data_IF_388149008576
#
_entry.id   IF_388149008576
#
_cell.length_a   1.000
_cell.length_b   1.000
_cell.length_c   1.000
_cell.angle_alpha   90.00
_cell.angle_beta   90.00
_cell.angle_gamma   90.00
#
_symmetry.space_group_name_H-M   'P 1'
#
loop_
_entity.id
_entity.type
_entity.pdbx_description
1 polymer ?
#
# COMPACT_ATOMS: atom_id res chain seq x y z
N UNK A 1 -0.85 -11.57 0.28
CA UNK A 1 -0.32 -11.90 0.28
C UNK A 1 -0.76 -13.53 1.56
N UNK A 2 -1.87 -13.30 1.96
CA UNK A 2 -2.01 -14.61 2.57
C UNK A 2 -3.07 -15.32 2.12
N UNK A 3 -3.03 -15.76 1.23
CA UNK A 3 -3.28 -16.76 0.15
C UNK A 3 -2.55 -18.12 0.26
N UNK A 4 -3.03 -19.48 -0.10
CA UNK A 4 -1.95 -20.58 -0.18
C UNK A 4 -1.26 -20.69 -1.26
N UNK A 5 0.16 -20.75 -1.26
CA UNK A 5 1.23 -20.44 -1.81
C UNK A 5 1.41 -22.08 -2.68
N UNK A 6 1.03 -22.33 -4.07
CA UNK A 6 0.78 -23.43 -4.43
C UNK A 6 1.68 -23.57 -5.59
N UNK A 7 2.30 -24.33 -6.13
CA UNK A 7 3.25 -24.75 -7.33
C UNK A 7 2.48 -25.38 -8.14
N UNK A 8 1.96 -26.71 -7.93
CA UNK A 8 1.52 -27.91 -8.40
C UNK A 8 -0.05 -28.33 -8.49
N UNK A 9 -0.43 -27.09 -8.23
CA UNK A 9 -1.91 -27.30 -8.22
C UNK A 9 -3.13 -28.47 -9.38
N UNK A 10 -3.72 -29.18 -8.73
CA UNK A 10 -4.32 -30.08 -9.86
C UNK A 10 -6.08 -29.69 -9.57
N UNK A 11 -6.75 -29.77 -10.52
CA UNK A 11 -8.35 -29.92 -10.47
C UNK A 11 -8.34 -31.46 -11.21
N UNK A 12 -10.30 -31.90 -10.51
CA UNK A 12 -10.52 -32.97 -11.75
C UNK A 12 -11.30 -32.88 -13.04
N UNK A 13 -10.99 -31.31 -13.17
CA UNK A 13 -11.42 -31.46 -14.41
C UNK A 13 -10.36 -32.08 -16.33
N UNK A 14 -11.09 -32.35 -16.72
CA UNK A 14 -9.95 -32.84 -18.19
C UNK A 14 -8.68 -32.14 -18.38
N UNK A 15 -8.45 -30.61 -18.49
CA UNK A 15 -7.65 -29.93 -17.90
C UNK A 15 -6.76 -29.65 -16.99
N UNK A 16 -7.30 -30.19 -15.90
CA UNK A 16 -6.95 -30.15 -14.19
C UNK A 16 -5.31 -30.24 -14.38
N UNK A 17 -4.98 -31.29 -15.23
CA UNK A 17 -3.25 -31.32 -15.22
C UNK A 17 -2.32 -30.09 -15.78
N UNK A 18 -3.43 -28.73 -15.94
CA UNK A 18 -2.27 -27.83 -16.63
C UNK A 18 -2.63 -26.48 -15.80
N UNK A 19 -3.37 -26.41 -14.11
CA UNK A 19 -3.40 -25.20 -13.62
C UNK A 19 -2.18 -25.11 -12.68
N UNK A 20 -1.22 -25.91 -13.23
CA UNK A 20 0.29 -25.53 -12.14
C UNK A 20 0.76 -24.30 -12.20
N UNK A 21 1.60 -23.79 -11.55
CA UNK A 21 2.29 -22.57 -11.84
C UNK A 21 3.29 -22.89 -12.33
N UNK A 22 4.04 -22.16 -13.53
CA UNK A 22 5.24 -22.36 -13.76
C UNK A 22 6.48 -21.23 -12.98
N UNK A 23 6.43 -20.29 -12.49
CA UNK A 23 6.90 -19.81 -11.47
C UNK A 23 5.79 -18.67 -10.47
N UNK A 24 6.19 -18.41 -8.91
CA UNK A 24 5.92 -17.38 -8.66
C UNK A 24 6.77 -16.50 -7.75
N UNK A 25 6.76 -15.26 -8.00
CA UNK A 25 7.65 -13.65 -7.20
C UNK A 25 6.89 -13.60 -6.09
N UNK A 26 7.24 -13.52 -5.17
CA UNK A 26 6.42 -12.65 -4.54
C UNK A 26 7.62 -11.63 -3.27
N UNK A 27 7.21 -11.02 -2.87
CA UNK A 27 7.99 -9.99 -1.98
C UNK A 27 7.41 -9.83 -0.62
N UNK A 28 8.22 -10.35 0.32
CA UNK A 28 7.65 -10.34 2.10
C UNK A 28 7.44 -9.69 2.89
N UNK A 29 8.41 -8.47 2.65
CA UNK A 29 7.78 -6.96 2.71
C UNK A 29 6.01 -6.74 2.80
N UNK A 30 4.80 -7.40 2.27
CA UNK A 30 3.83 -7.31 2.00
C UNK A 30 3.31 -8.19 3.30
N UNK A 31 4.12 -8.85 3.71
CA UNK A 31 3.91 -10.28 5.33
C UNK A 31 4.31 -9.09 6.78
N UNK A 32 3.37 -8.94 7.15
CA UNK A 32 3.63 -8.70 8.93
C UNK A 32 5.44 -9.15 9.79
N UNK A 33 6.00 -8.32 9.72
CA UNK A 33 7.60 -8.55 9.92
C UNK A 33 8.44 -8.20 8.55
N UNK A 34 7.83 -8.75 7.46
CA UNK A 34 8.28 -8.44 5.90
C UNK A 34 9.44 -7.19 5.79
N UNK A 35 9.31 -6.43 6.06
CA UNK A 35 10.10 -5.02 6.06
C UNK A 35 11.86 -5.62 5.93
N UNK A 36 12.50 -4.86 5.02
CA UNK A 36 13.71 -6.02 5.27
C UNK A 36 14.17 -7.03 4.72
N UNK A 37 13.12 -8.10 4.01
CA UNK A 37 13.26 -9.31 3.28
C UNK A 37 13.61 -8.99 1.62
N UNK A 38 14.29 -10.17 1.33
CA UNK A 38 14.67 -10.31 -0.27
C UNK A 38 13.23 -10.68 -0.78
N UNK A 39 13.37 -10.00 -1.93
CA UNK A 39 12.14 -11.10 -2.83
C UNK A 39 12.70 -12.60 -3.05
N UNK A 40 11.03 -13.40 -3.30
CA UNK A 40 11.47 -14.46 -3.58
C UNK A 40 10.82 -15.26 -4.63
N UNK A 41 11.34 -15.68 -5.57
CA UNK A 41 11.42 -16.44 -7.07
C UNK A 41 11.26 -18.00 -6.58
N UNK A 42 9.88 -18.35 -6.77
CA UNK A 42 9.62 -20.21 -6.87
C UNK A 42 9.71 -20.37 -8.26
N UNK A 43 10.37 -21.29 -8.59
CA UNK A 43 10.28 -21.54 -10.24
C UNK A 43 10.73 -23.18 -10.57
N UNK A 44 9.99 -23.90 -11.59
CA UNK A 44 10.17 -25.02 -11.98
C UNK A 44 12.03 -25.28 -12.28
N UNK A 45 12.44 -25.78 -11.66
CA UNK A 45 13.77 -26.39 -12.93
C UNK A 45 14.36 -26.14 -14.01
N UNK A 46 13.16 -26.89 -15.05
CA UNK A 46 13.18 -27.01 -16.19
C UNK A 46 13.26 -25.51 -17.00
N UNK A 47 12.74 -24.48 -16.24
CA UNK A 47 12.85 -23.35 -16.80
C UNK A 47 14.75 -22.56 -16.52
N UNK A 48 14.94 -22.69 -16.25
CA UNK A 48 16.63 -22.73 -15.97
C UNK A 48 17.10 -22.53 -16.96
N UNK A 49 17.40 -22.41 -17.79
CA UNK A 49 18.14 -23.23 -19.14
C UNK A 49 19.49 -22.08 -19.67
N UNK A 50 19.38 -21.11 -19.01
CA UNK A 50 20.10 -20.07 -19.21
C UNK A 50 21.89 -20.42 -18.71
N UNK A 51 22.95 -20.29 -19.46
CA UNK A 51 23.77 -20.95 -19.54
C UNK A 51 24.62 -19.82 -18.33
N UNK A 52 24.34 -18.49 -18.66
CA UNK A 52 24.53 -17.37 -17.91
C UNK A 52 23.39 -17.13 -17.06
N UNK A 53 24.45 -16.44 -15.73
CA UNK A 53 23.12 -16.24 -14.71
C UNK A 53 22.50 -14.89 -15.33
N UNK A 54 20.83 -14.10 -14.56
CA UNK A 54 21.09 -12.80 -14.43
C UNK A 54 21.41 -12.01 -13.94
N UNK A 55 22.02 -12.31 -12.81
CA UNK A 55 23.29 -11.94 -12.38
C UNK A 55 24.78 -12.07 -11.88
N UNK A 56 25.56 -11.81 -13.14
CA UNK A 56 27.29 -12.58 -12.67
C UNK A 56 27.69 -12.13 -11.50
N UNK A 57 28.33 -12.85 -10.46
CA UNK A 57 29.30 -12.07 -9.86
C UNK A 57 30.14 -13.47 -9.47
N UNK A 58 30.59 -12.62 -7.77
CA UNK A 58 31.13 -14.11 -6.95
C UNK A 58 30.27 -14.43 -6.37
N UNK A 59 30.41 -16.05 -6.27
CA UNK A 59 29.61 -16.83 -5.51
C UNK A 59 28.19 -17.61 -6.58
N UNK A 60 28.71 -17.33 -7.96
CA UNK A 60 27.89 -17.78 -9.15
C UNK A 60 28.89 -18.77 -10.27
N UNK A 61 30.12 -18.51 -9.76
CA UNK A 61 30.96 -19.47 -11.10
C UNK A 61 32.06 -20.57 -10.04
N UNK A 62 31.67 -21.51 -10.28
CA UNK A 62 33.13 -23.03 -10.32
C UNK A 62 34.04 -22.47 -10.48
N UNK A 63 34.30 -21.88 -11.63
CA UNK A 63 35.96 -21.54 -11.96
C UNK A 63 35.99 -19.85 -12.50
N UNK A 64 36.93 -19.02 -12.80
CA UNK A 64 37.45 -18.23 -13.54
C UNK A 64 38.58 -18.29 -13.48
N UNK A 65 39.50 -17.80 -14.44
CA UNK A 65 40.75 -17.53 -14.83
C UNK A 65 40.72 -16.03 -15.82
N UNK A 66 41.25 -16.07 -16.17
CA UNK A 66 41.68 -14.06 -17.32
C UNK A 66 41.20 -14.32 -18.48
N UNK A 67 40.73 -15.51 -19.51
CA UNK A 67 40.18 -16.01 -20.65
C UNK A 67 38.73 -16.23 -20.48
N UNK A 68 38.38 -17.94 -19.28
CA UNK A 68 37.60 -18.48 -19.42
C UNK A 68 36.60 -18.06 -17.91
N UNK A 69 35.28 -19.12 -17.58
CA UNK A 69 34.83 -18.92 -16.71
C UNK A 69 34.02 -20.07 -16.76
N UNK A 70 33.30 -20.97 -15.49
CA UNK A 70 32.24 -22.20 -15.85
C UNK A 70 31.63 -21.16 -14.68
N UNK A 71 30.46 -21.09 -14.91
CA UNK A 71 29.34 -20.92 -13.74
C UNK A 71 28.70 -22.08 -13.40
N UNK A 72 28.21 -22.12 -11.93
CA UNK A 72 27.70 -23.51 -11.24
C UNK A 72 26.60 -24.27 -12.26
N UNK A 73 26.33 -25.34 -11.95
CA UNK A 73 25.34 -25.83 -12.33
C UNK A 73 24.28 -25.87 -11.55
N UNK A 74 23.86 -25.49 -9.85
CA UNK A 74 22.51 -25.51 -9.05
C UNK A 74 22.35 -24.33 -9.66
N UNK A 75 21.26 -24.31 -10.01
CA UNK A 75 20.38 -23.13 -10.38
C UNK A 75 20.00 -21.70 -9.42
N UNK A 76 19.93 -22.46 -8.20
CA UNK A 76 19.95 -21.85 -7.46
C UNK A 76 20.81 -20.93 -6.53
N UNK A 77 22.17 -21.64 -6.63
CA UNK A 77 23.54 -20.31 -5.84
C UNK A 77 23.80 -19.83 -7.15
N UNK A 78 23.48 -20.39 -9.03
CA UNK A 78 23.94 -19.78 -10.10
C UNK A 78 23.34 -18.39 -10.08
N UNK A 79 21.77 -17.98 -10.01
CA UNK A 79 21.40 -16.85 -9.95
C UNK A 79 21.35 -15.86 -8.75
N UNK A 80 21.85 -16.39 -7.84
CA UNK A 80 22.56 -15.58 -6.17
C UNK A 80 23.74 -15.19 -6.52
N UNK A 81 23.56 -13.89 -7.37
CA UNK A 81 25.68 -13.25 -7.50
C UNK A 81 25.81 -12.48 -6.96
N UNK A 82 26.61 -12.38 -5.62
CA UNK A 82 27.24 -11.98 -4.78
C UNK A 82 27.22 -12.34 -3.50
N UNK A 83 27.52 -11.33 -2.16
CA UNK A 83 26.89 -12.15 -0.97
C UNK A 83 25.22 -12.09 -0.76
N UNK A 84 24.94 -13.35 -0.63
CA UNK A 84 23.52 -13.45 -0.33
C UNK A 84 22.67 -12.75 0.64
N UNK A 85 21.47 -12.43 0.86
CA UNK A 85 20.84 -11.79 2.08
C UNK A 85 20.47 -12.38 3.24
N UNK A 86 21.55 -12.87 3.70
CA UNK A 86 21.35 -14.03 4.86
C UNK A 86 20.78 -13.46 5.83
N UNK A 87 20.70 -12.96 6.62
CA UNK A 87 20.25 -12.16 7.48
C UNK A 87 18.60 -11.66 7.37
N UNK A 88 18.58 -10.93 5.93
CA UNK A 88 17.12 -10.85 5.55
C UNK A 88 16.35 -12.20 5.08
N UNK A 89 17.44 -13.20 4.62
CA UNK A 89 16.68 -14.28 4.19
C UNK A 89 15.84 -15.02 5.43
N UNK A 90 16.87 -15.25 6.37
CA UNK A 90 16.14 -15.87 7.63
C UNK A 90 15.23 -14.79 8.23
N UNK A 91 15.04 -13.86 8.30
CA UNK A 91 13.78 -12.78 8.33
C UNK A 91 12.80 -13.48 7.53
N UNK A 92 13.01 -13.66 6.24
CA UNK A 92 11.79 -14.11 5.47
C UNK A 92 11.32 -15.36 6.10
N UNK A 93 11.82 -16.52 6.51
CA UNK A 93 11.50 -17.81 6.81
C UNK A 93 10.56 -17.53 8.27
N UNK A 94 11.15 -16.46 8.88
CA UNK A 94 10.37 -16.53 9.92
C UNK A 94 8.74 -15.44 9.83
N UNK A 95 8.81 -14.91 8.71
CA UNK A 95 7.37 -14.13 8.60
C UNK A 95 6.80 -15.36 7.71
N UNK A 96 7.24 -16.38 6.78
CA UNK A 96 6.61 -17.00 6.61
C UNK A 96 5.86 -18.15 7.68
N UNK A 97 6.83 -18.78 8.93
CA UNK A 97 6.17 -19.22 9.56
C UNK A 97 5.12 -18.40 10.65
N UNK A 98 4.98 -16.79 11.39
CA UNK A 98 4.35 -16.24 11.40
C UNK A 98 2.76 -16.49 10.68
N UNK A 99 3.12 -16.14 9.67
CA UNK A 99 1.78 -16.17 8.36
C UNK A 99 1.12 -17.67 8.81
N UNK A 100 1.70 -18.56 8.60
CA UNK A 100 1.96 -20.16 9.15
C UNK A 100 0.92 -20.83 10.70
N UNK A 101 1.33 -19.57 11.96
CA UNK A 101 0.92 -19.50 13.19
C UNK A 101 -0.39 -19.23 12.91
N UNK A 102 -0.84 -18.43 12.35
CA UNK A 102 -1.89 -17.61 12.54
C UNK A 102 -3.11 -18.49 11.66
N UNK A 103 -2.86 -19.07 10.15
CA UNK A 103 -3.56 -19.53 10.16
C UNK A 103 -3.77 -18.85 8.25
N UNK A 104 -3.72 -19.07 7.14
CA UNK A 104 -4.53 -18.83 6.00
C UNK A 104 -6.24 -18.78 6.20
N UNK A 105 -6.52 -19.69 6.94
CA UNK A 105 -8.31 -19.81 6.64
C UNK A 105 -8.87 -17.88 7.77
N UNK A 106 -7.88 -18.88 8.92
CA UNK A 106 -8.42 -17.42 10.01
C UNK A 106 -8.32 -15.91 9.65
N UNK A 107 -6.92 -15.67 8.75
CA UNK A 107 -6.95 -14.54 7.91
C UNK A 107 -8.10 -14.33 6.80
N UNK A 108 -8.15 -15.37 5.95
CA UNK A 108 -8.81 -15.19 4.62
C UNK A 108 -10.54 -14.90 5.39
N UNK A 109 -10.93 -14.94 6.68
CA UNK A 109 -12.13 -14.69 6.75
C UNK A 109 -11.98 -13.45 7.59
N UNK A 110 -11.06 -13.07 8.45
CA UNK A 110 -11.32 -11.84 9.28
C UNK A 110 -10.89 -11.03 8.08
N UNK A 111 -10.01 -11.02 6.82
CA UNK A 111 -9.87 -10.02 5.80
C UNK A 111 -11.43 -9.65 5.13
N UNK A 112 -12.43 -11.23 5.23
CA UNK A 112 -13.37 -11.25 4.12
C UNK A 112 -14.56 -10.62 5.23
N UNK A 113 -14.25 -10.81 6.03
CA UNK A 113 -15.20 -9.80 7.01
C UNK A 113 -15.09 -8.34 7.02
N UNK A 114 -13.91 -8.10 6.96
CA UNK A 114 -14.08 -6.46 7.17
C UNK A 114 -14.24 -6.14 5.70
N UNK A 115 -13.81 -6.47 4.70
CA UNK A 115 -13.68 -6.32 2.96
C UNK A 115 -15.32 -6.19 3.03
N UNK A 116 -16.17 -7.10 3.17
CA UNK A 116 -17.29 -7.03 2.88
C UNK A 116 -18.65 -5.88 3.75
N UNK A 117 -18.10 -5.86 4.66
CA UNK A 117 -18.84 -4.59 5.37
C UNK A 117 -18.47 -3.41 5.04
N UNK A 118 -16.99 -3.21 4.53
CA UNK A 118 -16.33 -1.88 4.08
C UNK A 118 -17.32 -1.29 2.92
N UNK A 119 -17.11 -2.45 2.17
CA UNK A 119 -17.82 -2.00 0.78
C UNK A 119 -19.78 -2.16 0.75
N UNK A 120 -19.61 -2.94 1.55
CA UNK A 120 -21.30 -3.05 1.57
C UNK A 120 -21.89 -0.97 2.59
N UNK A 121 -21.06 -0.62 3.39
CA UNK A 121 -21.56 0.37 4.39
C UNK A 121 -20.93 1.43 3.06
N UNK A 122 -19.86 1.76 2.27
CA UNK A 122 -19.37 2.60 1.47
C UNK A 122 -20.60 3.02 0.25
N UNK A 123 -20.47 1.66 -0.79
CA UNK A 123 -21.76 1.54 -1.67
C UNK A 123 -22.94 2.17 -1.01
N UNK A 124 -23.47 2.50 0.20
CA UNK A 124 -24.42 3.03 0.42
C UNK A 124 -24.35 4.33 0.62
N UNK A 125 -23.23 5.15 0.38
CA UNK A 125 -22.97 6.38 0.44
C UNK A 125 -23.12 6.94 -0.59
N UNK A 126 -23.91 7.81 -1.08
CA UNK A 126 -23.79 8.40 -2.73
C UNK A 126 -22.91 9.47 -2.70
N UNK A 127 -21.90 9.81 -1.74
CA UNK A 127 -20.96 10.46 -1.99
C UNK A 127 -19.09 9.61 -2.00
N UNK A 128 -19.53 8.52 -1.75
CA UNK A 128 -18.14 7.66 -2.09
C UNK A 128 -18.52 6.64 -3.13
N UNK A 129 -17.84 6.29 -4.22
CA UNK A 129 -17.72 5.70 -5.41
C UNK A 129 -17.02 4.33 -4.93
N UNK A 130 -17.11 3.01 -4.36
CA UNK A 130 -16.09 2.06 -4.43
C UNK A 130 -15.77 1.61 -6.23
N UNK A 131 -14.52 1.53 -6.67
CA UNK A 131 -14.12 1.21 -7.55
C UNK A 131 -13.66 -0.24 -7.95
N UNK A 132 -13.59 -0.85 -9.38
CA UNK A 132 -13.66 -2.29 -9.16
C UNK A 132 -14.99 -2.82 -9.06
N UNK A 133 -14.71 -4.42 -9.30
CA UNK A 133 -15.80 -5.38 -9.42
C UNK A 133 -15.71 -5.12 -8.05
N UNK A 134 -17.41 -5.40 -7.44
CA UNK A 134 -17.84 -5.37 -5.92
C UNK A 134 -17.85 -6.85 -6.01
N UNK A 135 -18.45 -7.96 -6.72
CA UNK A 135 -18.69 -9.07 -6.61
C UNK A 135 -17.81 -10.19 -6.34
N UNK A 136 -16.51 -9.69 -7.28
CA UNK A 136 -15.20 -10.74 -7.45
C UNK A 136 -14.76 -10.41 -5.88
N UNK A 137 -14.43 -11.80 -6.05
CA UNK A 137 -13.14 -11.72 -5.00
C UNK A 137 -12.21 -10.90 -4.67
N UNK A 138 -11.89 -10.45 -3.64
CA UNK A 138 -10.77 -10.01 -3.40
C UNK A 138 -10.22 -9.71 -1.98
N UNK A 139 -8.65 -9.26 -2.20
CA UNK A 139 -8.40 -9.01 -1.07
C UNK A 139 -9.07 -7.91 -0.25
N UNK A 140 -8.87 -7.90 1.15
CA UNK A 140 -9.02 -6.46 2.24
C UNK A 140 -8.38 -5.13 1.67
N UNK A 141 -8.68 -4.94 0.62
CA UNK A 141 -8.19 -3.64 0.40
C UNK A 141 -9.21 -2.74 -0.41
N UNK A 142 -9.73 -1.85 -0.27
CA UNK A 142 -10.85 -0.90 -1.01
C UNK A 142 -10.26 0.50 -1.78
N UNK A 143 -10.60 0.63 -3.08
CA UNK A 143 -10.14 1.99 -3.70
C UNK A 143 -11.42 2.59 -4.12
N UNK A 144 -11.11 4.07 -3.92
CA UNK A 144 -12.33 4.87 -4.08
C UNK A 144 -12.35 6.49 -4.19
N UNK A 145 -12.89 6.89 -4.50
CA UNK A 145 -13.23 8.14 -5.36
C UNK A 145 -14.51 9.02 -4.13
N UNK A 146 -13.58 10.63 -3.48
CA UNK A 146 -14.84 10.88 -2.99
C UNK A 146 -15.52 11.74 -3.83
N UNK A 147 -17.08 11.92 -4.01
CA UNK A 147 -17.69 13.17 -4.71
C UNK A 147 -18.17 13.76 -3.79
N UNK A 148 -18.01 15.29 -4.45
CA UNK A 148 -19.31 16.43 -4.15
C UNK A 148 -19.35 17.44 -4.98
N UNK A 149 -20.95 17.40 -5.00
CA UNK A 149 -21.50 18.04 -6.28
C UNK A 149 -21.43 16.87 -7.48
N UNK A 150 -20.83 17.76 -8.53
CA UNK A 150 -20.44 17.16 -9.68
C UNK A 150 -19.45 16.70 -10.03
N UNK A 151 -18.24 17.13 -8.70
CA UNK A 151 -16.93 17.06 -8.91
C UNK A 151 -16.14 15.91 -8.34
N UNK A 152 -14.90 15.77 -7.71
CA UNK A 152 -14.64 14.47 -7.20
C UNK A 152 -13.44 15.26 -6.27
N UNK A 153 -13.49 15.20 -4.92
CA UNK A 153 -12.30 15.49 -3.99
C UNK A 153 -11.35 15.07 -4.43
N UNK A 154 -10.07 15.51 -4.78
CA UNK A 154 -8.97 15.44 -4.70
C UNK A 154 -8.00 14.51 -3.92
N UNK A 155 -7.86 13.16 -4.29
CA UNK A 155 -7.50 12.00 -3.80
C UNK A 155 -6.25 12.17 -2.94
N UNK A 156 -5.52 13.27 -2.79
CA UNK A 156 -4.22 13.52 -2.24
C UNK A 156 -4.49 14.52 -0.86
N UNK A 157 -5.96 15.12 -1.17
CA UNK A 157 -6.45 15.86 -0.22
C UNK A 157 -7.56 14.98 0.57
N UNK A 158 -8.21 13.84 0.49
CA UNK A 158 -8.87 13.04 0.33
C UNK A 158 -7.67 12.23 1.91
N UNK A 159 -6.15 11.97 1.16
CA UNK A 159 -5.46 11.08 1.77
C UNK A 159 -5.10 12.07 3.16
N UNK A 160 -4.75 13.06 2.75
CA UNK A 160 -4.06 14.51 3.46
C UNK A 160 -5.31 14.46 4.82
N UNK A 161 -6.95 14.32 4.64
CA UNK A 161 -7.46 14.43 5.80
C UNK A 161 -7.92 13.38 6.70
N UNK A 162 -7.74 12.13 6.11
CA UNK A 162 -7.53 10.52 6.91
C UNK A 162 -6.49 10.70 8.01
N UNK A 163 -5.32 11.75 7.36
CA UNK A 163 -3.64 11.53 8.15
C UNK A 163 -4.46 12.59 9.30
N UNK A 164 -4.44 14.05 9.06
CA UNK A 164 -4.96 14.85 9.72
C UNK A 164 -5.55 14.95 10.55
N UNK A 165 -6.41 14.41 10.84
CA UNK A 165 -8.04 14.27 11.24
C UNK A 165 -7.86 13.11 12.46
N UNK A 166 -7.45 11.96 11.76
CA UNK A 166 -7.90 10.68 11.87
C UNK A 166 -6.16 9.73 12.61
N UNK A 167 -5.06 10.61 11.74
CA UNK A 167 -3.76 9.53 11.87
C UNK A 167 -3.75 8.27 11.30
N UNK A 168 -4.94 8.30 10.41
CA UNK A 168 -5.59 6.91 9.27
C UNK A 168 -4.16 7.38 8.43
N UNK A 169 -3.70 5.94 7.88
CA UNK A 169 -2.26 6.37 6.72
C UNK A 169 -3.10 5.57 5.63
N UNK A 170 -3.67 6.18 4.78
CA UNK A 170 -4.01 5.43 3.54
C UNK A 170 -3.15 6.60 2.20
N UNK A 171 -3.00 5.91 1.51
CA UNK A 171 -2.43 6.08 0.17
C UNK A 171 -3.47 6.92 -0.96
N UNK A 172 -2.87 7.40 -1.65
CA UNK A 172 -3.34 7.89 -2.96
C UNK A 172 -3.13 7.79 -3.93
N UNK A 173 -3.35 7.93 -4.99
CA UNK A 173 -2.75 7.56 -6.66
C UNK A 173 -3.26 6.24 -7.40
N UNK A 174 -2.19 5.95 -8.25
CA UNK A 174 -2.61 5.02 -9.35
C UNK A 174 -2.28 4.10 -8.79
N UNK A 175 -1.81 3.49 -7.48
CA UNK A 175 -1.29 2.71 -6.88
C UNK A 175 -0.14 1.41 -8.20
N UNK A 176 0.78 1.97 -8.95
CA UNK A 176 1.26 1.53 -10.05
C UNK A 176 0.45 0.48 -10.76
N UNK A 177 -0.62 1.11 -10.94
CA UNK A 177 -1.49 0.16 -12.15
C UNK A 177 -2.40 1.19 -12.91
N UNK A 178 -1.06 2.29 -13.45
CA UNK A 178 -1.66 3.44 -14.38
C UNK A 178 -2.72 2.91 -15.76
N UNK A 179 -2.55 1.88 -16.41
CA UNK A 179 -3.61 1.56 -17.61
C UNK A 179 -4.82 1.19 -17.09
N UNK A 180 -4.56 0.26 -15.82
CA UNK A 180 -6.21 -0.12 -14.87
C UNK A 180 -6.77 1.09 -14.55
N UNK A 181 -5.87 2.14 -14.01
CA UNK A 181 -6.76 3.08 -13.60
C UNK A 181 -7.16 4.10 -14.92
N UNK A 182 -6.44 4.08 -15.73
CA UNK A 182 -7.30 4.66 -17.23
C UNK A 182 -8.72 4.22 -17.00
N UNK A 183 -8.63 2.96 -17.34
CA UNK A 183 -10.19 1.82 -17.78
C UNK A 183 -11.17 2.41 -16.42
N UNK A 184 -10.88 2.29 -15.21
CA UNK A 184 -11.31 2.18 -14.21
C UNK A 184 -12.23 4.56 -13.82
N UNK A 185 -11.25 5.14 -14.47
CA UNK A 185 -11.37 6.67 -14.54
C UNK A 185 -12.04 7.08 -16.04
N UNK A 186 -12.26 6.54 -16.77
CA UNK A 186 -12.95 6.79 -17.58
C UNK A 186 -11.91 7.79 -18.28
N UNK A 187 -10.38 7.85 -18.46
CA UNK A 187 -9.79 8.71 -18.91
C UNK A 187 -9.45 7.68 -20.91
N UNK A 188 -9.84 8.20 -21.80
CA UNK A 188 -9.54 8.31 -22.88
C UNK A 188 -7.91 8.52 -23.12
N UNK A 189 -7.40 8.64 -24.11
CA UNK A 189 -6.14 8.82 -25.01
C UNK A 189 -6.00 9.81 -25.09
N UNK A 190 -6.98 10.78 -25.58
CA UNK A 190 -7.15 12.34 -25.63
C UNK A 190 -6.50 12.69 -24.10
N UNK A 191 -7.18 12.75 -23.28
CA UNK A 191 -7.20 12.91 -22.17
C UNK A 191 -5.80 12.80 -21.10
N UNK A 192 -5.36 11.25 -21.90
CA UNK A 192 -4.02 11.01 -20.91
C UNK A 192 -3.11 11.85 -21.84
N UNK A 193 -2.98 11.98 -22.83
CA UNK A 193 -1.58 12.61 -23.24
C UNK A 193 -1.92 14.09 -23.09
N UNK A 194 -3.45 15.03 -22.33
CA UNK A 194 -3.20 16.25 -21.93
C UNK A 194 -2.71 15.86 -20.22
N UNK A 195 -2.56 14.84 -19.86
CA UNK A 195 -2.31 15.17 -18.17
C UNK A 195 -0.28 14.88 -18.86
N UNK A 196 -0.23 13.81 -19.55
CA UNK A 196 1.18 13.30 -19.69
C UNK A 196 1.80 14.60 -20.19
N UNK A 197 1.48 15.77 -20.90
CA UNK A 197 1.84 17.46 -20.97
C UNK A 197 2.20 18.41 -20.06
N UNK A 198 1.43 18.13 -19.40
CA UNK A 198 1.02 18.67 -17.85
C UNK A 198 1.97 18.30 -17.05
N UNK A 199 2.03 17.13 -16.46
CA UNK A 199 3.05 16.32 -15.61
C UNK A 199 4.10 16.65 -16.19
N UNK A 200 4.75 16.32 -17.23
CA UNK A 200 6.09 16.68 -18.08
C UNK A 200 6.36 18.26 -17.84
N UNK A 201 5.19 19.09 -17.49
CA UNK A 201 5.89 20.51 -17.81
C UNK A 201 6.19 20.59 -15.91
N UNK A 202 5.93 19.42 -15.29
CA UNK A 202 5.85 19.65 -13.92
C UNK A 202 4.55 19.91 -12.97
N UNK A 203 3.99 19.98 -13.68
CA UNK A 203 2.28 19.73 -12.85
C UNK A 203 2.21 18.23 -12.25
N UNK A 204 2.98 17.63 -10.98
CA UNK A 204 2.27 16.36 -11.00
C UNK A 204 0.69 16.25 -10.00
N UNK A 205 0.68 17.32 -10.35
CA UNK A 205 -0.87 17.51 -9.22
C UNK A 205 -1.62 17.10 -9.42
N UNK A 206 -2.11 17.12 -11.10
CA UNK A 206 -3.00 16.91 -11.65
C UNK A 206 -3.23 15.27 -12.18
N UNK A 207 -2.41 14.50 -11.79
CA UNK A 207 -2.24 13.01 -11.64
C UNK A 207 -3.47 12.41 -11.06
N UNK A 208 -4.14 11.47 -12.19
CA UNK A 208 -5.51 11.24 -11.47
C UNK A 208 -5.11 9.79 -10.74
N UNK A 209 -5.75 9.56 -9.87
CA UNK A 209 -6.00 8.48 -8.86
C UNK A 209 -6.94 8.20 -8.10
N UNK A 210 -7.32 7.38 -6.90
CA UNK A 210 -8.27 7.30 -6.01
C UNK A 210 -7.14 7.09 -4.56
N UNK A 211 -8.45 7.48 -3.44
CA UNK A 211 -7.88 6.70 -2.50
C UNK A 211 -7.88 5.25 -1.95
N UNK A 212 -6.94 5.22 -1.38
CA UNK A 212 -6.80 3.28 -0.99
C UNK A 212 -6.94 3.25 0.34
N UNK A 213 -7.16 2.07 0.95
CA UNK A 213 -6.77 2.01 2.11
C UNK A 213 -7.60 0.35 2.26
N UNK A 214 -6.58 -0.15 3.25
CA UNK A 214 -6.82 -1.75 3.87
C UNK A 214 -6.95 -2.10 5.54
N UNK A 215 -7.90 -2.99 5.12
CA UNK A 215 -8.14 -3.82 6.24
C UNK A 215 -7.27 -5.01 6.84
N UNK A 216 -6.42 -4.95 7.70
CA UNK A 216 -5.40 -6.19 7.20
C UNK A 216 -6.18 -6.49 9.03
N UNK A 217 -5.84 -8.57 8.97
CA UNK A 217 -6.25 -9.24 9.90
C UNK A 217 -5.94 -9.26 11.34
N UNK A 218 -4.84 -7.82 11.87
CA UNK A 218 -4.18 -7.71 13.12
C UNK A 218 -4.77 -6.52 14.17
N UNK A 219 -6.07 -5.99 12.93
CA UNK A 219 -6.64 -4.96 13.45
C UNK A 219 -7.97 -5.16 14.30
N UNK A 220 -8.28 -4.25 15.31
CA UNK A 220 -9.79 -4.79 16.59
C UNK A 220 -10.73 -4.16 15.76
N UNK A 221 -12.16 -4.80 16.09
CA UNK A 221 -13.07 -3.87 15.13
C UNK A 221 -13.40 -3.18 15.50
N UNK A 222 -13.19 -2.03 16.62
CA UNK A 222 -13.08 -0.81 16.91
C UNK A 222 -11.96 -0.13 15.98
N UNK A 223 -11.04 -0.49 15.32
CA UNK A 223 -9.97 -0.05 14.37
C UNK A 223 -10.44 -0.08 13.35
N UNK A 224 -11.73 -1.13 13.19
CA UNK A 224 -11.92 -1.33 11.73
C UNK A 224 -13.20 -0.07 11.72
N UNK A 225 -13.69 -0.22 12.69
CA UNK A 225 -15.11 0.76 13.01
C UNK A 225 -14.94 2.01 12.82
N UNK A 226 -13.61 2.80 13.25
CA UNK A 226 -12.97 3.76 13.26
C UNK A 226 -12.58 4.41 11.72
N UNK A 227 -12.02 3.49 11.10
CA UNK A 227 -11.31 3.59 9.67
C UNK A 227 -12.89 3.86 9.04
N UNK A 228 -13.89 3.11 9.15
CA UNK A 228 -15.25 3.13 8.16
C UNK A 228 -15.71 4.43 8.79
N UNK A 229 -15.94 5.06 9.56
CA UNK A 229 -16.66 6.38 9.78
C UNK A 229 -15.77 7.29 9.50
N UNK A 230 -14.68 7.02 9.66
CA UNK A 230 -13.72 8.30 9.67
C UNK A 230 -14.15 8.69 7.77
N UNK A 231 -13.90 7.37 6.81
CA UNK A 231 -13.97 7.74 5.96
C UNK A 231 -15.40 7.88 5.51
N UNK A 232 -16.87 7.91 5.83
CA UNK A 232 -17.86 8.24 5.83
C UNK A 232 -18.02 10.04 6.17
N UNK A 233 -17.22 10.32 7.61
CA UNK A 233 -16.93 11.59 7.50
C UNK A 233 -16.22 12.26 7.04
N UNK A 234 -14.97 12.03 6.03
CA UNK A 234 -14.38 12.66 5.71
C UNK A 234 -15.38 12.71 3.84
N UNK A 235 -16.21 11.70 3.25
CA UNK A 235 -16.89 12.03 2.27
C UNK A 235 -18.31 12.54 2.40
N UNK A 236 -18.53 13.10 3.69
CA UNK A 236 -19.60 13.41 3.70
C UNK A 236 -19.76 15.32 3.85
N UNK A 237 -18.13 15.32 4.70
CA UNK A 237 -18.21 16.26 5.06
C UNK A 237 -16.36 17.01 4.95
N UNK A 238 -15.79 16.18 4.56
CA UNK A 238 -14.25 17.18 4.36
C UNK A 238 -14.10 18.01 3.30
N UNK A 239 -14.95 18.03 2.34
CA UNK A 239 -15.17 19.78 1.48
C UNK A 239 -14.84 20.78 2.70
N UNK A 240 -15.74 20.84 3.40
CA UNK A 240 -15.83 21.99 4.39
C UNK A 240 -14.13 22.57 4.65
N UNK A 241 -13.39 21.79 4.84
CA UNK A 241 -12.08 22.05 5.23
C UNK A 241 -10.98 22.46 3.68
N UNK A 242 -11.87 22.70 2.82
CA UNK A 242 -10.52 23.01 1.41
C UNK A 242 -10.26 24.09 1.14
N UNK A 243 -10.74 25.23 2.05
CA UNK A 243 -10.33 26.17 2.88
C UNK A 243 -9.44 26.47 3.61
N UNK A 244 -8.94 25.39 4.26
CA UNK A 244 -7.95 25.72 5.30
C UNK A 244 -6.80 25.07 4.78
N UNK A 245 -6.45 24.69 3.45
CA UNK A 245 -5.60 23.50 2.79
C UNK A 245 -5.16 24.68 1.84
N UNK A 246 -3.83 24.33 1.78
CA UNK A 246 -3.02 24.68 0.47
C UNK A 246 -2.43 23.80 -0.89
N UNK A 247 -2.83 23.56 -1.48
CA UNK A 247 -2.55 22.72 -2.68
C UNK A 247 -0.88 23.08 -3.48
N UNK A 248 -0.36 21.87 -3.13
CA UNK A 248 0.88 22.24 -4.65
C UNK A 248 0.62 21.67 -5.58
N UNK A 249 0.87 22.32 -6.91
CA UNK A 249 0.53 21.83 -8.08
C UNK A 249 1.47 20.96 -8.86
N UNK A 250 2.94 21.50 -8.14
CA UNK A 250 4.22 20.64 -8.52
C UNK A 250 4.19 19.18 -8.26
N UNK A 251 3.69 18.93 -6.87
CA UNK A 251 3.86 17.97 -6.40
C UNK A 251 2.76 17.25 -5.68
N UNK A 252 1.50 17.83 -6.10
CA UNK A 252 0.37 17.36 -6.05
C UNK A 252 -0.37 16.98 -3.95
N UNK A 253 0.75 18.09 -3.60
CA UNK A 253 0.36 17.59 -1.94
C UNK A 253 -0.54 18.71 -1.38
N UNK A 254 -1.09 18.31 -0.67
CA UNK A 254 -2.03 19.05 0.69
C UNK A 254 -1.82 19.39 1.91
N UNK A 255 -1.66 20.70 2.12
CA UNK A 255 -0.82 21.06 3.25
C UNK A 255 -2.35 21.92 4.33
N UNK A 256 -2.55 21.52 5.64
CA UNK A 256 -3.37 22.49 6.35
C UNK A 256 -2.45 23.63 6.50
N UNK A 257 -3.46 24.53 6.03
CA UNK A 257 -2.42 26.35 6.38
C UNK A 257 -1.70 26.69 7.52
N UNK A 258 -2.55 26.17 8.68
CA UNK A 258 -2.25 26.09 10.36
C UNK A 258 -0.73 25.41 10.14
N UNK A 259 -0.14 24.87 9.82
CA UNK A 259 0.85 23.80 10.43
C UNK A 259 2.02 24.39 9.71
N UNK A 260 3.17 24.22 10.40
CA UNK A 260 4.59 24.37 9.69
C UNK A 260 5.19 23.51 8.86
N UNK A 261 6.13 23.15 8.16
CA UNK A 261 6.26 22.47 7.54
C UNK A 261 7.86 21.98 7.82
N UNK A 262 7.82 21.85 9.22
CA UNK A 262 9.40 21.58 9.58
C UNK A 262 9.22 20.16 10.12
N UNK A 263 10.05 19.34 9.77
CA UNK A 263 10.29 17.71 9.49
C UNK A 263 10.37 17.42 11.27
N UNK A 264 9.16 16.69 12.00
CA UNK A 264 9.67 16.17 13.48
C UNK A 264 10.54 15.92 13.92
N UNK A 265 11.47 15.22 13.17
CA UNK A 265 12.65 14.64 13.38
C UNK A 265 13.94 14.84 12.28
N UNK A 266 14.70 15.35 13.00
CA UNK A 266 15.72 15.13 11.84
C UNK A 266 17.63 13.98 12.46
N UNK A 267 18.01 13.63 11.31
CA UNK A 267 19.24 12.80 11.52
C UNK A 267 20.26 13.58 12.83
N UNK A 268 19.66 15.11 12.81
CA UNK A 268 20.54 15.72 14.32
C UNK A 268 20.22 15.25 15.62
N UNK A 269 19.00 14.74 15.79
CA UNK A 269 17.96 14.15 16.88
C UNK A 269 18.22 12.98 17.45
N UNK A 270 19.33 12.14 16.50
CA UNK A 270 19.38 10.71 16.79
C UNK A 270 21.03 10.75 17.41
N UNK A 271 21.51 9.89 18.44
CA UNK A 271 23.09 9.81 18.93
C UNK A 271 23.05 8.31 19.41
N UNK A 272 24.40 8.65 19.23
CA UNK A 272 25.27 7.07 19.66
C UNK A 272 26.15 7.09 20.98
N UNK A 273 25.94 8.26 21.96
CA UNK A 273 26.23 8.58 23.27
C UNK A 273 26.81 7.58 24.21
N UNK A 274 25.57 6.61 24.77
CA UNK A 274 25.85 5.60 25.54
C UNK A 274 25.99 4.15 24.32
N UNK A 275 26.84 4.21 23.29
CA UNK A 275 26.68 3.32 22.46
C UNK A 275 24.73 2.16 21.75
N UNK A 276 24.29 2.96 21.86
CA UNK A 276 22.96 2.56 21.47
C UNK A 276 22.32 3.77 20.84
N UNK A 277 21.54 3.43 20.14
CA UNK A 277 20.96 4.30 19.43
C UNK A 277 19.87 4.98 20.17
N UNK A 278 20.19 6.47 20.41
CA UNK A 278 19.16 7.19 21.26
C UNK A 278 18.92 7.87 20.50
N UNK A 279 17.19 8.51 20.40
CA UNK A 279 16.88 9.45 19.93
C UNK A 279 15.23 10.06 20.82
N UNK A 280 14.48 11.08 20.50
CA UNK A 280 13.33 11.35 21.48
C UNK A 280 12.78 10.90 20.89
N UNK A 281 11.59 9.77 21.22
CA UNK A 281 10.88 9.00 20.56
C UNK A 281 9.58 9.84 20.75
N UNK A 282 8.42 10.02 19.94
CA UNK A 282 7.19 10.87 20.15
C UNK A 282 6.23 9.99 19.89
N UNK A 283 6.64 8.31 20.19
CA UNK A 283 5.36 7.28 20.29
C UNK A 283 4.43 7.71 21.19
N UNK A 284 3.52 8.24 20.90
CA UNK A 284 2.38 7.54 21.60
C UNK A 284 1.56 7.02 21.56
N UNK A 285 1.38 5.75 22.31
CA UNK A 285 0.49 4.94 22.27
C UNK A 285 -1.13 5.00 22.89
N UNK A 286 -2.35 5.20 22.33
CA UNK A 286 -3.74 5.38 23.28
C UNK A 286 -4.46 3.97 22.40
N UNK A 287 -4.93 3.56 23.75
CA UNK A 287 -6.28 2.19 23.75
C UNK A 287 -7.29 2.61 22.75
N UNK A 288 -7.60 1.42 22.30
CA UNK A 288 -8.56 1.66 21.14
C UNK A 288 -10.06 2.16 21.28
N UNK A 289 -10.07 2.05 22.67
CA UNK A 289 -11.74 2.71 23.29
C UNK A 289 -11.80 4.53 22.71
N UNK A 290 -10.30 5.15 22.79
CA UNK A 290 -10.53 6.76 22.40
C UNK A 290 -11.30 6.80 21.19
N UNK A 291 -11.11 5.71 20.73
CA UNK A 291 -10.99 5.76 18.80
C UNK A 291 -12.35 6.91 18.38
N UNK A 292 -13.25 6.82 19.51
CA UNK A 292 -14.55 7.34 19.19
C UNK A 292 -15.00 8.76 19.94
N UNK A 293 -13.37 9.23 20.45
CA UNK A 293 -13.40 11.11 21.00
C UNK A 293 -12.47 11.07 19.59
N UNK A 294 -12.13 10.90 19.14
CA UNK A 294 -11.02 11.59 17.74
C UNK A 294 -12.35 11.47 16.61
N UNK A 295 -13.23 10.65 16.53
CA UNK A 295 -14.19 11.02 15.54
C UNK A 295 -15.14 12.28 16.14
N UNK A 296 -15.33 12.58 17.26
CA UNK A 296 -15.88 13.38 18.28
C UNK A 296 -15.32 15.14 17.96
N UNK A 297 -14.08 14.94 18.02
CA UNK A 297 -12.90 16.16 17.45
C UNK A 297 -12.87 16.14 16.46
N UNK A 298 -13.00 15.59 15.48
CA UNK A 298 -12.78 15.86 13.60
C UNK A 298 -14.45 16.01 13.69
N UNK A 299 -15.50 15.67 13.90
CA UNK A 299 -16.53 16.97 13.74
C UNK A 299 -16.82 18.34 14.19
N UNK A 300 -16.44 18.02 15.35
CA UNK A 300 -16.15 19.65 16.30
C UNK A 300 -15.18 20.37 15.20
N UNK A 301 -14.12 20.21 14.61
CA UNK A 301 -13.19 20.51 13.49
C UNK A 301 -14.20 21.13 12.57
N UNK A 302 -15.07 20.23 11.76
CA UNK A 302 -15.67 20.48 10.53
C UNK A 302 -16.99 21.35 10.92
N UNK A 303 -17.17 21.24 12.06
CA UNK A 303 -18.04 22.08 12.13
C UNK A 303 -17.93 23.91 12.83
N UNK A 304 -16.64 23.93 13.18
CA UNK A 304 -16.16 25.20 13.16
C UNK A 304 -15.70 25.78 12.09
N UNK A 305 -14.82 24.67 11.30
CA UNK A 305 -14.41 24.96 9.79
C UNK A 305 -15.62 25.83 8.82
N UNK A 306 -17.57 25.81 8.98
CA UNK A 306 -18.29 26.52 8.60
C UNK A 306 -18.50 27.76 8.94
N UNK A 307 -18.44 27.91 10.81
CA UNK A 307 -18.31 28.92 11.54
C UNK A 307 -17.26 29.98 11.53
N UNK A 308 -16.04 29.83 10.37
CA UNK A 308 -15.60 30.97 9.46
C UNK A 308 -15.61 31.33 8.77
N UNK A 309 -16.86 32.55 8.86
CA UNK A 309 -16.65 32.96 7.44
C UNK A 309 -16.01 34.18 7.76
N UNK A 310 -15.24 34.36 6.35
CA UNK A 310 -14.07 35.11 6.91
C UNK A 310 -12.58 35.29 7.64
N UNK A 311 -11.91 35.12 6.39
CA UNK A 311 -10.51 36.12 6.56
C UNK A 311 -9.59 34.90 5.02
N UNK A 312 -10.03 35.56 3.68
CA UNK A 312 -9.31 35.38 2.53
C UNK A 312 -10.18 35.44 1.49
#
# INVERSE_FOLDING_TARGET
PYVKIEMNMQDDGPDGHLVYKDAIFLSPHKFIGGPGTPGVLVAKRRLFRNEVPAVPGGGTVAYVNHDEHRYLEDPQHREEGGTPAIVESIRAGLVFQLKGAVGEDAIREREHAFIRRAIESWSANDNIEVLGNHDAWRLSIVSFVVRHGDRYLHQNFVAALLNDLFGIQARAGCSCAGPYGHRLLGIDLATSRAFEREIVGGCEGIKPGWVRVNFNYFIGEPSFQFVLDAVHLVANEGYKLLPHYAFDAATGLWHHRGTGHDPKMSLRDVTYRSGKLEYRSRHATEPEWVLPSYLEQARAVLDEAVRSPGDA
#
